data_IF_072721853162
#
_entry.id   IF_072721853162
#
_cell.length_a   1.000
_cell.length_b   1.000
_cell.length_c   1.000
_cell.angle_alpha   90.00
_cell.angle_beta   90.00
_cell.angle_gamma   90.00
#
_symmetry.space_group_name_H-M   'P 1'
#
loop_
_entity.id
_entity.type
_entity.pdbx_description
1 polymer ?
2 non-polymer ?
3 non-polymer ?
4 water ?
#
# COMPACT_ATOMS: atom_id res chain seq x y z
N UNK A 4 4.96 12.73 24.44
CA UNK A 4 3.61 13.14 24.96
C UNK A 4 2.51 12.06 24.91
N UNK A 5 2.53 11.23 23.90
CA UNK A 5 1.52 10.16 23.77
C UNK A 5 1.34 9.42 25.09
N UNK A 6 0.08 9.22 25.46
CA UNK A 6 -0.27 8.54 26.72
C UNK A 6 -0.70 7.10 26.47
N UNK A 7 -0.84 6.38 27.56
CA UNK A 7 -1.32 5.01 27.52
C UNK A 7 -2.84 5.09 27.55
N UNK A 8 -3.49 4.02 27.16
CA UNK A 8 -4.95 3.98 27.19
C UNK A 8 -5.39 2.68 27.83
N UNK A 9 -6.39 2.76 28.69
CA UNK A 9 -6.91 1.57 29.33
C UNK A 9 -8.34 1.34 28.88
N UNK A 10 -8.63 0.11 28.48
CA UNK A 10 -9.96 -0.25 28.02
C UNK A 10 -10.42 -1.42 28.88
N UNK A 11 -11.49 -1.20 29.63
CA UNK A 11 -12.04 -2.24 30.51
C UNK A 11 -10.94 -2.92 31.34
N UNK A 12 -10.15 -2.11 32.04
CA UNK A 12 -9.08 -2.62 32.87
C UNK A 12 -7.95 -3.31 32.12
N UNK A 13 -7.95 -3.17 30.80
CA UNK A 13 -6.91 -3.76 29.97
C UNK A 13 -6.06 -2.57 29.52
N UNK A 14 -4.81 -2.52 29.92
CA UNK A 14 -3.97 -1.39 29.56
C UNK A 14 -3.14 -1.53 28.30
N UNK A 15 -3.08 -0.45 27.54
CA UNK A 15 -2.30 -0.37 26.32
C UNK A 15 -1.21 0.68 26.52
N UNK A 16 0.03 0.23 26.76
CA UNK A 16 1.19 1.11 26.96
C UNK A 16 1.31 2.13 25.84
N UNK A 17 1.84 3.30 26.16
CA UNK A 17 2.02 4.37 25.18
C UNK A 17 2.99 3.94 24.09
N UNK A 18 3.93 3.06 24.44
CA UNK A 18 4.94 2.58 23.49
C UNK A 18 5.25 1.12 23.78
N UNK A 19 5.64 0.40 22.74
CA UNK A 19 6.00 -1.02 22.85
C UNK A 19 7.09 -1.32 21.83
N UNK A 20 7.83 -2.39 22.08
CA UNK A 20 8.90 -2.81 21.18
C UNK A 20 8.70 -4.28 20.79
N UNK A 21 8.74 -4.55 19.48
CA UNK A 21 8.55 -5.91 18.96
C UNK A 21 9.73 -6.84 19.20
N UNK A 22 9.47 -8.03 19.78
CA UNK A 22 10.53 -9.01 20.05
C UNK A 22 10.86 -9.72 18.75
N UNK A 23 9.94 -9.60 17.78
CA UNK A 23 10.05 -10.23 16.48
C UNK A 23 10.89 -9.43 15.49
N UNK A 24 10.55 -8.16 15.33
CA UNK A 24 11.25 -7.30 14.39
C UNK A 24 12.19 -6.30 15.06
N UNK A 25 12.06 -6.13 16.37
CA UNK A 25 12.92 -5.20 17.08
C UNK A 25 12.49 -3.76 16.89
N UNK A 26 11.49 -3.51 16.05
CA UNK A 26 11.02 -2.16 15.81
C UNK A 26 10.19 -1.69 17.00
N UNK A 27 10.11 -0.37 17.21
CA UNK A 27 9.33 0.16 18.32
C UNK A 27 8.15 0.95 17.78
N UNK A 28 7.02 0.89 18.49
CA UNK A 28 5.80 1.58 18.07
C UNK A 28 5.21 2.46 19.17
N UNK A 29 4.32 3.36 18.77
CA UNK A 29 3.65 4.23 19.70
C UNK A 29 2.14 3.96 19.55
N UNK A 30 1.40 4.12 20.64
CA UNK A 30 -0.04 3.86 20.61
C UNK A 30 -0.81 4.88 19.78
N UNK A 31 -1.40 4.42 18.68
CA UNK A 31 -2.16 5.32 17.83
C UNK A 31 -3.58 5.47 18.32
N UNK A 32 -4.10 4.41 18.94
CA UNK A 32 -5.46 4.43 19.46
C UNK A 32 -5.86 3.11 20.08
N UNK A 33 -6.92 3.13 20.87
CA UNK A 33 -7.42 1.93 21.53
C UNK A 33 -8.94 2.02 21.64
N UNK A 34 -9.61 0.88 21.54
CA UNK A 34 -11.06 0.87 21.62
C UNK A 34 -11.58 -0.50 21.99
N UNK A 35 -12.83 -0.77 21.64
CA UNK A 35 -13.43 -2.05 21.96
C UNK A 35 -14.35 -2.55 20.86
N UNK A 36 -14.48 -3.87 20.76
CA UNK A 36 -15.34 -4.48 19.77
C UNK A 36 -16.21 -5.53 20.47
N UNK A 37 -17.34 -5.84 19.86
CA UNK A 37 -18.25 -6.81 20.43
C UNK A 37 -19.41 -7.09 19.51
N UNK A 38 -20.56 -7.40 20.10
CA UNK A 38 -21.76 -7.70 19.33
C UNK A 38 -22.92 -6.91 19.88
N UNK A 39 -23.81 -6.49 18.99
CA UNK A 39 -25.00 -5.78 19.41
C UNK A 39 -26.10 -6.83 19.46
N UNK A 40 -26.56 -7.13 20.67
CA UNK A 40 -27.61 -8.13 20.86
C UNK A 40 -28.86 -7.47 21.41
N UNK A 41 -29.94 -7.51 20.65
CA UNK A 41 -31.21 -6.90 21.08
C UNK A 41 -30.99 -5.42 21.39
N UNK A 42 -30.25 -4.73 20.54
CA UNK A 42 -29.99 -3.31 20.74
C UNK A 42 -29.01 -3.01 21.87
N UNK A 43 -28.42 -4.05 22.46
CA UNK A 43 -27.46 -3.88 23.55
C UNK A 43 -26.05 -4.22 23.08
N UNK A 44 -25.12 -3.30 23.32
CA UNK A 44 -23.74 -3.53 22.92
C UNK A 44 -23.07 -4.45 23.94
N UNK A 45 -22.68 -5.64 23.50
CA UNK A 45 -22.02 -6.60 24.37
C UNK A 45 -20.53 -6.63 24.00
N UNK A 46 -19.70 -6.14 24.92
CA UNK A 46 -18.25 -6.10 24.71
C UNK A 46 -17.58 -7.46 24.78
N UNK A 47 -16.70 -7.75 23.83
CA UNK A 47 -15.97 -9.01 23.84
C UNK A 47 -14.45 -8.83 23.86
N UNK A 48 -13.97 -7.74 23.28
CA UNK A 48 -12.54 -7.52 23.26
C UNK A 48 -12.13 -6.06 23.17
N UNK A 49 -10.89 -5.80 23.58
CA UNK A 49 -10.32 -4.48 23.51
C UNK A 49 -9.38 -4.55 22.32
N UNK A 50 -9.14 -3.42 21.67
CA UNK A 50 -8.24 -3.36 20.53
C UNK A 50 -7.34 -2.15 20.62
N UNK A 51 -6.06 -2.37 20.34
CA UNK A 51 -5.10 -1.28 20.37
C UNK A 51 -4.31 -1.31 19.08
N UNK A 52 -4.15 -0.15 18.44
CA UNK A 52 -3.40 -0.05 17.20
C UNK A 52 -2.12 0.74 17.40
N UNK A 53 -0.99 0.08 17.21
CA UNK A 53 0.32 0.72 17.34
C UNK A 53 0.93 0.97 15.96
N UNK A 54 1.58 2.12 15.80
CA UNK A 54 2.22 2.47 14.54
C UNK A 54 3.73 2.58 14.79
N UNK A 55 4.51 2.06 13.85
CA UNK A 55 5.96 2.13 13.98
C UNK A 55 6.36 3.60 14.12
N UNK A 56 7.37 3.87 14.94
CA UNK A 56 7.81 5.25 15.16
C UNK A 56 8.04 6.06 13.89
N UNK A 57 8.56 5.42 12.85
CA UNK A 57 8.82 6.14 11.60
C UNK A 57 7.54 6.59 10.89
N UNK A 58 6.38 6.17 11.39
CA UNK A 58 5.12 6.55 10.76
C UNK A 58 4.95 8.08 10.76
N UNK A 59 5.44 8.73 11.80
CA UNK A 59 5.34 10.18 11.95
C UNK A 59 5.95 10.94 10.77
N UNK A 60 7.19 10.62 10.45
CA UNK A 60 7.87 11.28 9.34
C UNK A 60 7.16 10.99 8.02
N UNK A 61 6.66 9.77 7.88
CA UNK A 61 5.96 9.38 6.67
C UNK A 61 4.64 10.14 6.49
N UNK A 62 3.90 10.30 7.57
CA UNK A 62 2.61 10.98 7.54
C UNK A 62 2.72 12.50 7.61
N UNK A 63 3.86 12.99 8.09
CA UNK A 63 4.10 14.42 8.24
C UNK A 63 3.83 15.27 7.00
N UNK A 64 4.42 14.89 5.87
CA UNK A 64 4.25 15.65 4.64
C UNK A 64 2.81 16.04 4.35
N UNK A 65 1.96 15.03 4.20
CA UNK A 65 0.55 15.25 3.88
C UNK A 65 -0.36 15.68 5.04
N UNK A 66 -0.06 15.34 6.26
CA UNK A 66 -1.04 15.60 7.32
C UNK A 66 -0.59 16.58 8.42
N UNK A 67 0.64 16.99 8.43
CA UNK A 67 1.07 17.96 9.45
C UNK A 67 0.27 19.25 9.24
N UNK A 68 -0.21 19.82 10.33
CA UNK A 68 -0.94 21.09 10.27
C UNK A 68 -2.45 20.94 10.09
N UNK A 69 -2.94 19.70 10.10
CA UNK A 69 -4.37 19.46 9.95
C UNK A 69 -4.95 19.30 11.35
N UNK A 70 -6.17 19.78 11.58
CA UNK A 70 -6.77 19.66 12.89
C UNK A 70 -7.33 18.24 13.05
N UNK A 71 -7.51 17.81 14.29
CA UNK A 71 -8.04 16.49 14.57
C UNK A 71 -9.38 16.32 13.88
N UNK A 72 -10.21 17.34 13.95
CA UNK A 72 -11.53 17.30 13.34
C UNK A 72 -11.41 17.08 11.84
N UNK A 73 -10.39 17.70 11.24
CA UNK A 73 -10.15 17.60 9.81
C UNK A 73 -9.71 16.19 9.42
N UNK A 74 -8.74 15.66 10.16
CA UNK A 74 -8.24 14.31 9.89
C UNK A 74 -9.37 13.29 9.97
N UNK A 75 -10.15 13.35 11.05
CA UNK A 75 -11.24 12.42 11.25
C UNK A 75 -12.19 12.29 10.07
N UNK A 76 -12.41 13.39 9.35
CA UNK A 76 -13.33 13.36 8.21
C UNK A 76 -12.64 13.05 6.88
N UNK A 77 -11.33 12.86 6.90
CA UNK A 77 -10.59 12.60 5.67
C UNK A 77 -10.21 11.12 5.49
N UNK A 78 -10.88 10.45 4.56
CA UNK A 78 -10.62 9.03 4.29
C UNK A 78 -9.18 8.77 3.85
N UNK A 79 -8.62 9.68 3.06
CA UNK A 79 -7.26 9.54 2.57
C UNK A 79 -6.26 9.42 3.71
N UNK A 80 -6.55 10.10 4.82
CA UNK A 80 -5.68 10.07 5.99
C UNK A 80 -5.59 8.65 6.53
N UNK A 81 -6.74 8.00 6.70
CA UNK A 81 -6.73 6.64 7.21
C UNK A 81 -6.16 5.67 6.20
N UNK A 82 -6.27 5.99 4.92
CA UNK A 82 -5.70 5.11 3.90
C UNK A 82 -4.17 5.12 4.03
N UNK A 83 -3.60 6.28 4.34
CA UNK A 83 -2.16 6.37 4.50
C UNK A 83 -1.71 5.60 5.74
N UNK A 84 -2.56 5.57 6.76
CA UNK A 84 -2.22 4.84 7.97
C UNK A 84 -2.29 3.34 7.71
N UNK A 85 -3.34 2.92 7.02
CA UNK A 85 -3.53 1.50 6.72
C UNK A 85 -2.46 0.95 5.79
N UNK A 86 -2.14 1.69 4.74
CA UNK A 86 -1.16 1.24 3.77
C UNK A 86 0.15 1.98 3.76
N UNK A 87 0.43 2.71 4.84
CA UNK A 87 1.67 3.47 4.94
C UNK A 87 2.91 2.60 5.00
N UNK A 88 4.06 3.12 4.54
CA UNK A 88 5.35 2.43 4.51
C UNK A 88 6.00 2.25 5.89
N UNK A 89 5.27 1.60 6.80
CA UNK A 89 5.78 1.35 8.14
C UNK A 89 5.00 0.19 8.71
N UNK A 90 5.52 -0.41 9.76
CA UNK A 90 4.84 -1.53 10.37
C UNK A 90 3.74 -1.08 11.32
N UNK A 91 2.68 -1.87 11.42
CA UNK A 91 1.58 -1.57 12.33
C UNK A 91 1.42 -2.82 13.19
N UNK A 92 1.13 -2.63 14.47
CA UNK A 92 0.94 -3.75 15.38
C UNK A 92 -0.41 -3.59 16.05
N UNK A 93 -1.28 -4.58 15.87
CA UNK A 93 -2.61 -4.52 16.48
C UNK A 93 -2.72 -5.56 17.58
N UNK A 94 -3.08 -5.12 18.78
CA UNK A 94 -3.22 -6.05 19.88
C UNK A 94 -4.66 -6.12 20.37
N UNK A 95 -5.25 -7.30 20.24
CA UNK A 95 -6.61 -7.51 20.70
C UNK A 95 -6.53 -8.31 21.99
N UNK A 96 -7.12 -7.77 23.06
CA UNK A 96 -7.12 -8.44 24.34
C UNK A 96 -8.57 -8.67 24.72
N UNK A 97 -8.91 -9.93 24.98
CA UNK A 97 -10.29 -10.29 25.30
C UNK A 97 -10.86 -9.80 26.63
N UNK A 98 -12.13 -9.43 26.57
CA UNK A 98 -12.87 -8.96 27.74
C UNK A 98 -13.68 -10.19 28.16
N UNK A 99 -14.26 -10.88 27.18
CA UNK A 99 -15.03 -12.10 27.41
C UNK A 99 -14.32 -13.23 26.69
N UNK A 100 -14.35 -14.43 27.26
CA UNK A 100 -13.67 -15.58 26.67
C UNK A 100 -14.21 -16.05 25.32
N UNK A 101 -13.30 -16.18 24.37
CA UNK A 101 -13.63 -16.63 23.03
C UNK A 101 -12.59 -17.63 22.56
N UNK A 102 -13.03 -18.70 21.88
CA UNK A 102 -12.08 -19.68 21.36
C UNK A 102 -11.50 -19.06 20.10
N UNK A 103 -10.38 -19.61 19.62
CA UNK A 103 -9.77 -19.09 18.41
C UNK A 103 -10.77 -19.07 17.27
N UNK A 104 -11.47 -20.19 17.02
CA UNK A 104 -12.46 -20.26 15.94
C UNK A 104 -13.61 -19.25 16.10
N UNK A 105 -14.09 -19.09 17.34
CA UNK A 105 -15.18 -18.15 17.59
C UNK A 105 -14.77 -16.74 17.21
N UNK A 106 -13.62 -16.33 17.73
CA UNK A 106 -13.09 -15.01 17.47
C UNK A 106 -12.77 -14.77 16.00
N UNK A 107 -12.04 -15.71 15.40
CA UNK A 107 -11.63 -15.56 14.01
C UNK A 107 -12.77 -15.58 13.00
N UNK A 108 -13.89 -16.19 13.36
CA UNK A 108 -15.04 -16.25 12.46
C UNK A 108 -15.46 -14.87 11.95
N UNK A 109 -15.71 -13.95 12.88
CA UNK A 109 -16.14 -12.61 12.51
C UNK A 109 -15.04 -11.84 11.79
N UNK A 110 -13.83 -11.87 12.34
CA UNK A 110 -12.71 -11.16 11.72
C UNK A 110 -12.54 -11.59 10.27
N UNK A 111 -12.54 -12.90 10.03
CA UNK A 111 -12.37 -13.41 8.68
C UNK A 111 -13.54 -12.98 7.79
N UNK A 112 -14.74 -12.94 8.37
CA UNK A 112 -15.93 -12.52 7.64
C UNK A 112 -15.69 -11.11 7.11
N UNK A 113 -15.33 -10.21 8.03
CA UNK A 113 -15.08 -8.83 7.67
C UNK A 113 -13.95 -8.71 6.65
N UNK A 114 -12.87 -9.46 6.84
CA UNK A 114 -11.75 -9.39 5.91
C UNK A 114 -12.20 -9.85 4.51
N UNK A 115 -12.91 -10.96 4.44
CA UNK A 115 -13.36 -11.47 3.15
C UNK A 115 -14.28 -10.48 2.44
N UNK A 116 -15.19 -9.84 3.19
CA UNK A 116 -16.11 -8.89 2.58
C UNK A 116 -15.30 -7.74 1.97
N UNK A 117 -14.32 -7.24 2.72
CA UNK A 117 -13.49 -6.15 2.22
C UNK A 117 -12.76 -6.57 0.95
N UNK A 118 -12.05 -7.69 1.01
CA UNK A 118 -11.29 -8.17 -0.14
C UNK A 118 -12.14 -8.30 -1.41
N UNK A 119 -13.32 -8.92 -1.28
CA UNK A 119 -14.22 -9.06 -2.42
C UNK A 119 -14.67 -7.66 -2.84
N UNK A 120 -14.94 -6.82 -1.86
CA UNK A 120 -15.38 -5.46 -2.10
C UNK A 120 -14.43 -4.66 -3.00
N UNK A 121 -13.13 -4.86 -2.83
CA UNK A 121 -12.15 -4.13 -3.64
C UNK A 121 -11.57 -4.96 -4.78
N UNK A 122 -12.25 -6.04 -5.12
CA UNK A 122 -11.80 -6.88 -6.22
C UNK A 122 -10.49 -7.63 -6.06
N UNK A 123 -10.08 -7.92 -4.83
CA UNK A 123 -8.84 -8.66 -4.63
C UNK A 123 -9.07 -9.88 -3.75
N UNK A 124 -9.91 -10.80 -4.23
CA UNK A 124 -10.17 -12.02 -3.49
C UNK A 124 -10.10 -13.19 -4.45
N UNK A 125 -8.88 -13.54 -4.84
CA UNK A 125 -8.68 -14.66 -5.74
C UNK A 125 -8.29 -15.89 -4.95
N UNK A 126 -7.79 -16.91 -5.63
CA UNK A 126 -7.41 -18.14 -4.96
C UNK A 126 -6.33 -17.93 -3.90
N UNK A 127 -5.34 -17.10 -4.23
CA UNK A 127 -4.25 -16.84 -3.29
C UNK A 127 -4.80 -16.25 -1.99
N UNK A 128 -5.71 -15.28 -2.11
CA UNK A 128 -6.29 -14.67 -0.92
C UNK A 128 -7.17 -15.64 -0.12
N UNK A 129 -7.89 -16.52 -0.80
CA UNK A 129 -8.75 -17.49 -0.11
C UNK A 129 -7.85 -18.45 0.67
N UNK A 130 -6.76 -18.86 0.04
CA UNK A 130 -5.81 -19.76 0.68
C UNK A 130 -5.17 -19.06 1.89
N UNK A 131 -4.85 -17.78 1.74
CA UNK A 131 -4.25 -17.03 2.83
C UNK A 131 -5.23 -16.97 3.99
N UNK A 132 -6.51 -16.78 3.68
CA UNK A 132 -7.53 -16.72 4.72
C UNK A 132 -7.74 -18.09 5.38
N UNK A 133 -7.51 -19.17 4.63
CA UNK A 133 -7.64 -20.50 5.19
C UNK A 133 -6.48 -20.73 6.16
N UNK A 134 -5.30 -20.20 5.80
CA UNK A 134 -4.13 -20.34 6.65
C UNK A 134 -4.36 -19.49 7.90
N UNK A 135 -5.03 -18.36 7.72
CA UNK A 135 -5.35 -17.46 8.80
C UNK A 135 -6.22 -18.26 9.78
N UNK A 136 -7.27 -18.88 9.25
CA UNK A 136 -8.18 -19.70 10.06
C UNK A 136 -7.44 -20.80 10.82
N UNK A 137 -6.59 -21.52 10.11
CA UNK A 137 -5.83 -22.62 10.72
C UNK A 137 -5.04 -22.18 11.94
N UNK A 138 -4.40 -21.02 11.85
CA UNK A 138 -3.59 -20.51 12.95
C UNK A 138 -4.38 -20.27 14.24
N UNK A 139 -5.66 -20.01 14.14
CA UNK A 139 -6.47 -19.70 15.32
C UNK A 139 -7.11 -20.95 15.97
N UNK A 140 -7.32 -21.97 15.18
CA UNK A 140 -8.02 -23.19 15.63
C UNK A 140 -7.45 -23.77 16.95
N UNK A 141 -6.13 -23.97 17.15
CA UNK A 141 -5.62 -24.51 18.40
C UNK A 141 -5.61 -23.53 19.56
N UNK A 142 -6.13 -22.31 19.37
CA UNK A 142 -6.02 -21.26 20.43
C UNK A 142 -7.32 -20.95 21.14
N UNK A 143 -7.21 -20.54 22.40
CA UNK A 143 -8.37 -20.12 23.17
C UNK A 143 -7.99 -18.79 23.79
N UNK A 144 -8.97 -17.89 23.90
CA UNK A 144 -8.70 -16.58 24.46
C UNK A 144 -9.51 -16.27 25.72
N UNK A 145 -9.01 -16.70 26.90
CA UNK A 145 -9.77 -16.39 28.11
C UNK A 145 -9.58 -14.89 28.33
N UNK A 146 -10.37 -14.28 29.22
CA UNK A 146 -10.22 -12.84 29.45
C UNK A 146 -8.77 -12.46 29.66
N UNK A 147 -8.32 -11.39 29.01
CA UNK A 147 -6.96 -10.95 29.18
C UNK A 147 -5.99 -11.55 28.17
N UNK A 148 -6.34 -12.70 27.59
CA UNK A 148 -5.48 -13.33 26.59
C UNK A 148 -5.49 -12.41 25.37
N UNK A 149 -4.46 -12.48 24.53
CA UNK A 149 -4.38 -11.55 23.40
C UNK A 149 -3.91 -12.18 22.10
N UNK A 150 -4.25 -11.45 21.04
CA UNK A 150 -3.85 -11.76 19.67
C UNK A 150 -3.08 -10.54 19.17
N UNK A 151 -1.99 -10.80 18.49
CA UNK A 151 -1.16 -9.72 17.95
C UNK A 151 -1.03 -9.88 16.44
N UNK A 152 -1.45 -8.84 15.75
CA UNK A 152 -1.33 -8.79 14.29
C UNK A 152 -0.18 -7.85 13.95
N UNK A 153 0.87 -8.38 13.33
CA UNK A 153 1.99 -7.52 12.94
C UNK A 153 1.85 -7.30 11.45
N UNK A 154 1.42 -6.11 11.05
CA UNK A 154 1.26 -5.82 9.64
C UNK A 154 2.56 -5.24 9.08
N UNK A 155 3.31 -6.07 8.38
CA UNK A 155 4.56 -5.64 7.78
C UNK A 155 4.25 -4.92 6.48
N UNK A 156 4.99 -3.85 6.19
CA UNK A 156 4.73 -3.12 4.94
C UNK A 156 5.18 -3.92 3.73
N UNK A 157 5.87 -5.03 3.97
CA UNK A 157 6.34 -5.87 2.86
C UNK A 157 5.32 -6.91 2.41
N UNK A 158 4.05 -6.73 2.79
CA UNK A 158 3.01 -7.65 2.37
C UNK A 158 2.90 -8.94 3.15
N UNK A 159 3.20 -8.88 4.44
CA UNK A 159 3.14 -10.05 5.30
C UNK A 159 2.39 -9.69 6.58
N UNK A 160 1.58 -10.63 7.06
CA UNK A 160 0.84 -10.44 8.29
C UNK A 160 1.32 -11.50 9.29
N UNK A 161 1.98 -11.06 10.34
CA UNK A 161 2.45 -12.01 11.34
C UNK A 161 1.39 -12.18 12.42
N UNK A 162 1.17 -13.40 12.84
CA UNK A 162 0.18 -13.68 13.88
C UNK A 162 0.83 -14.24 15.14
N UNK A 163 0.53 -13.62 16.28
CA UNK A 163 1.06 -14.06 17.57
C UNK A 163 -0.09 -14.18 18.57
N UNK A 164 0.01 -15.16 19.45
CA UNK A 164 -1.01 -15.39 20.46
C UNK A 164 -0.38 -15.45 21.85
N UNK A 165 -1.00 -14.79 22.81
CA UNK A 165 -0.50 -14.74 24.18
C UNK A 165 -1.57 -15.13 25.20
N UNK A 166 -1.15 -15.77 26.31
CA UNK A 166 -2.10 -16.17 27.35
C UNK A 166 -2.59 -14.95 28.11
N UNK A 167 -1.84 -13.86 27.99
CA UNK A 167 -2.17 -12.59 28.64
C UNK A 167 -1.95 -11.45 27.66
N UNK A 168 -1.52 -10.28 28.14
CA UNK A 168 -1.32 -9.13 27.26
C UNK A 168 0.13 -8.87 26.86
N UNK A 169 1.05 -9.69 27.36
CA UNK A 169 2.44 -9.50 27.02
C UNK A 169 2.68 -10.04 25.61
N UNK A 170 3.48 -9.33 24.84
CA UNK A 170 3.76 -9.73 23.46
C UNK A 170 4.69 -10.95 23.42
N UNK A 171 4.30 -11.98 22.67
CA UNK A 171 5.13 -13.18 22.59
C UNK A 171 6.43 -12.98 21.83
N UNK A 172 7.44 -13.76 22.19
CA UNK A 172 8.76 -13.70 21.58
C UNK A 172 8.73 -14.16 20.13
N UNK A 173 7.98 -15.22 19.85
CA UNK A 173 7.88 -15.77 18.51
C UNK A 173 6.47 -15.71 17.96
N UNK A 174 6.35 -15.64 16.64
CA UNK A 174 5.04 -15.58 15.99
C UNK A 174 4.57 -16.98 15.67
N UNK A 175 3.26 -17.18 15.71
CA UNK A 175 2.68 -18.48 15.44
C UNK A 175 2.54 -18.75 13.95
N UNK A 176 2.37 -17.71 13.15
CA UNK A 176 2.23 -17.91 11.70
C UNK A 176 2.47 -16.63 10.91
N UNK A 177 2.80 -16.81 9.63
CA UNK A 177 3.05 -15.70 8.72
C UNK A 177 2.16 -15.84 7.50
N UNK A 178 1.28 -14.87 7.29
CA UNK A 178 0.38 -14.90 6.15
C UNK A 178 1.05 -14.01 5.10
N UNK A 179 1.59 -14.64 4.06
CA UNK A 179 2.28 -13.90 3.03
C UNK A 179 1.39 -13.59 1.84
N UNK A 180 0.67 -12.47 1.95
CA UNK A 180 -0.25 -12.05 0.90
C UNK A 180 -0.47 -10.55 1.11
N UNK A 181 -0.20 -9.75 0.08
CA UNK A 181 -0.33 -8.31 0.18
C UNK A 181 -1.73 -7.80 0.53
N UNK A 182 -2.74 -8.23 -0.22
CA UNK A 182 -4.11 -7.79 0.03
C UNK A 182 -4.61 -8.17 1.43
N UNK A 183 -4.34 -9.40 1.84
CA UNK A 183 -4.77 -9.85 3.16
C UNK A 183 -3.97 -9.17 4.27
N UNK A 184 -2.71 -8.85 4.02
CA UNK A 184 -1.90 -8.24 5.08
C UNK A 184 -2.50 -6.98 5.70
N UNK A 185 -3.22 -6.18 4.90
CA UNK A 185 -3.83 -4.97 5.43
C UNK A 185 -5.33 -5.09 5.70
N UNK A 186 -5.93 -6.23 5.35
CA UNK A 186 -7.37 -6.42 5.55
C UNK A 186 -7.83 -6.25 6.99
N UNK A 187 -7.10 -6.83 7.94
CA UNK A 187 -7.48 -6.73 9.34
C UNK A 187 -7.58 -5.28 9.81
N UNK A 188 -6.55 -4.49 9.56
CA UNK A 188 -6.54 -3.08 9.98
C UNK A 188 -7.61 -2.28 9.23
N UNK A 189 -7.87 -2.67 7.98
CA UNK A 189 -8.88 -2.02 7.15
C UNK A 189 -10.25 -2.14 7.82
N UNK A 190 -10.55 -3.34 8.34
CA UNK A 190 -11.85 -3.56 8.99
C UNK A 190 -11.95 -2.82 10.32
N UNK A 191 -10.84 -2.22 10.77
CA UNK A 191 -10.86 -1.50 12.03
C UNK A 191 -10.94 0.02 11.88
N UNK A 192 -10.25 0.56 10.88
CA UNK A 192 -10.23 2.00 10.67
C UNK A 192 -10.45 2.41 9.22
N UNK A 193 -10.78 1.44 8.37
CA UNK A 193 -11.03 1.72 6.97
C UNK A 193 -12.35 2.43 6.77
N UNK A 194 -12.62 2.85 5.54
CA UNK A 194 -13.85 3.56 5.23
C UNK A 194 -15.14 2.87 5.68
N UNK A 195 -15.23 1.56 5.45
CA UNK A 195 -16.42 0.83 5.81
C UNK A 195 -16.46 0.25 7.21
N UNK A 196 -15.58 0.73 8.07
CA UNK A 196 -15.56 0.30 9.46
C UNK A 196 -16.53 1.25 10.16
N UNK A 197 -17.63 0.70 10.66
CA UNK A 197 -18.64 1.51 11.33
C UNK A 197 -18.16 2.11 12.66
N UNK A 198 -17.59 1.28 13.52
CA UNK A 198 -17.10 1.74 14.82
C UNK A 198 -16.02 2.81 14.69
N UNK A 199 -16.29 4.05 15.08
CA UNK A 199 -15.29 5.13 15.01
C UNK A 199 -14.26 5.28 16.15
N UNK A 200 -14.33 4.55 17.28
CA UNK A 200 -13.41 4.84 18.45
C UNK A 200 -11.93 4.87 18.05
N UNK A 201 -11.50 3.90 17.24
CA UNK A 201 -10.11 3.86 16.81
C UNK A 201 -9.78 5.05 15.90
N UNK A 202 -10.69 5.37 14.98
CA UNK A 202 -10.47 6.49 14.07
C UNK A 202 -10.34 7.81 14.85
N UNK A 203 -11.20 7.98 15.85
CA UNK A 203 -11.18 9.19 16.66
C UNK A 203 -9.88 9.33 17.44
N UNK A 204 -9.39 8.22 17.99
CA UNK A 204 -8.14 8.24 18.73
C UNK A 204 -7.00 8.70 17.83
N UNK A 205 -6.95 8.15 16.62
CA UNK A 205 -5.92 8.49 15.66
C UNK A 205 -5.96 9.96 15.27
N UNK A 206 -7.15 10.46 14.95
CA UNK A 206 -7.32 11.85 14.57
C UNK A 206 -6.97 12.81 15.70
N UNK A 207 -7.17 12.35 16.92
CA UNK A 207 -6.91 13.18 18.10
C UNK A 207 -5.44 13.18 18.50
N UNK A 208 -4.82 12.01 18.43
CA UNK A 208 -3.43 11.83 18.90
C UNK A 208 -2.33 12.23 17.91
N UNK A 209 -2.57 12.01 16.63
CA UNK A 209 -1.53 12.24 15.59
C UNK A 209 -1.10 13.72 15.43
N UNK A 210 -2.00 14.73 15.40
CA UNK A 210 -1.57 16.11 15.18
C UNK A 210 -0.37 16.57 16.01
N UNK A 211 -0.41 16.32 17.32
CA UNK A 211 0.68 16.72 18.19
C UNK A 211 2.02 16.16 17.72
N UNK A 212 2.03 14.88 17.35
CA UNK A 212 3.24 14.23 16.88
C UNK A 212 3.70 14.72 15.52
N UNK A 213 2.75 14.96 14.62
CA UNK A 213 3.06 15.42 13.28
C UNK A 213 3.66 16.82 13.21
N UNK A 214 3.66 17.54 14.33
CA UNK A 214 4.20 18.89 14.34
C UNK A 214 5.59 19.02 14.93
N UNK A 215 6.05 17.97 15.62
CA UNK A 215 7.38 17.99 16.22
C UNK A 215 8.23 16.81 15.76
N UNK B 4 23.26 -8.67 -14.59
CA UNK B 4 22.86 -7.97 -13.33
C UNK B 4 22.16 -6.66 -13.66
N UNK B 5 20.85 -6.73 -13.91
CA UNK B 5 20.04 -5.56 -14.24
C UNK B 5 20.74 -4.67 -15.29
N UNK B 6 20.26 -4.77 -16.53
CA UNK B 6 20.83 -4.02 -17.64
C UNK B 6 19.94 -2.87 -18.12
N UNK B 7 20.43 -2.14 -19.12
CA UNK B 7 19.68 -1.04 -19.70
C UNK B 7 18.79 -1.61 -20.78
N UNK B 8 17.70 -0.91 -21.08
CA UNK B 8 16.79 -1.35 -22.14
C UNK B 8 16.51 -0.17 -23.05
N UNK B 9 16.44 -0.43 -24.34
CA UNK B 9 16.16 0.63 -25.30
C UNK B 9 14.89 0.27 -26.05
N UNK B 10 14.03 1.27 -26.20
CA UNK B 10 12.77 1.10 -26.90
C UNK B 10 12.69 2.15 -27.99
N UNK B 11 12.76 1.71 -29.24
CA UNK B 11 12.69 2.62 -30.38
C UNK B 11 13.67 3.78 -30.23
N UNK B 12 14.94 3.46 -29.99
CA UNK B 12 15.98 4.46 -29.84
C UNK B 12 15.86 5.32 -28.58
N UNK B 13 14.91 4.98 -27.70
CA UNK B 13 14.76 5.71 -26.44
C UNK B 13 15.41 4.84 -25.36
N UNK B 14 16.52 5.32 -24.82
CA UNK B 14 17.26 4.57 -23.82
C UNK B 14 16.83 4.71 -22.36
N UNK B 15 16.77 3.57 -21.67
CA UNK B 15 16.43 3.53 -20.26
C UNK B 15 17.65 2.97 -19.52
N UNK B 16 18.42 3.85 -18.85
CA UNK B 16 19.60 3.44 -18.10
C UNK B 16 19.24 2.39 -17.06
N UNK B 17 20.20 1.53 -16.72
CA UNK B 17 19.99 0.48 -15.74
C UNK B 17 19.67 1.05 -14.36
N UNK B 18 20.30 2.18 -14.04
CA UNK B 18 20.06 2.80 -12.75
C UNK B 18 19.95 4.31 -12.92
N UNK B 19 19.23 4.95 -11.99
CA UNK B 19 19.09 6.39 -12.02
C UNK B 19 19.00 6.89 -10.59
N UNK B 20 19.41 8.14 -10.40
CA UNK B 20 19.32 8.77 -9.09
C UNK B 20 18.48 10.01 -9.30
N UNK B 21 17.47 10.17 -8.48
CA UNK B 21 16.57 11.32 -8.60
C UNK B 21 17.09 12.63 -8.07
N UNK B 22 17.04 13.70 -8.89
CA UNK B 22 17.52 15.00 -8.43
C UNK B 22 16.46 15.59 -7.52
N UNK B 23 15.28 14.95 -7.49
CA UNK B 23 14.18 15.41 -6.64
C UNK B 23 14.26 14.87 -5.22
N UNK B 24 14.39 13.55 -5.10
CA UNK B 24 14.44 12.91 -3.79
C UNK B 24 15.83 12.42 -3.39
N UNK B 25 16.75 12.37 -4.34
CA UNK B 25 18.09 11.89 -4.02
C UNK B 25 18.15 10.38 -3.90
N UNK B 26 17.02 9.71 -4.13
CA UNK B 26 16.98 8.26 -4.04
C UNK B 26 17.49 7.65 -5.34
N UNK B 27 17.94 6.40 -5.28
CA UNK B 27 18.46 5.72 -6.45
C UNK B 27 17.54 4.55 -6.80
N UNK B 28 17.39 4.29 -8.08
CA UNK B 28 16.53 3.21 -8.53
C UNK B 28 17.18 2.34 -9.58
N UNK B 29 16.62 1.15 -9.78
CA UNK B 29 17.13 0.25 -10.80
C UNK B 29 15.96 0.00 -11.76
N UNK B 30 16.28 -0.22 -13.03
CA UNK B 30 15.27 -0.46 -14.05
C UNK B 30 14.59 -1.82 -13.89
N UNK B 31 13.29 -1.81 -13.62
CA UNK B 31 12.55 -3.04 -13.45
C UNK B 31 12.09 -3.59 -14.79
N UNK B 32 11.83 -2.68 -15.73
CA UNK B 32 11.39 -3.11 -17.04
C UNK B 32 11.04 -1.93 -17.92
N UNK B 33 10.97 -2.17 -19.22
CA UNK B 33 10.64 -1.12 -20.18
C UNK B 33 9.85 -1.75 -21.33
N UNK B 34 8.93 -0.97 -21.88
CA UNK B 34 8.13 -1.48 -22.97
C UNK B 34 7.57 -0.35 -23.82
N UNK B 35 6.56 -0.68 -24.62
CA UNK B 35 5.94 0.31 -25.49
C UNK B 35 4.43 0.28 -25.41
N UNK B 36 3.81 1.38 -25.82
CA UNK B 36 2.37 1.52 -25.82
C UNK B 36 1.99 2.28 -27.09
N UNK B 37 0.75 2.11 -27.53
CA UNK B 37 0.32 2.78 -28.74
C UNK B 37 -1.09 2.42 -29.14
N UNK B 38 -1.33 2.35 -30.44
CA UNK B 38 -2.66 2.03 -30.95
C UNK B 38 -2.59 1.15 -32.19
N UNK B 39 -3.41 0.11 -32.21
CA UNK B 39 -3.46 -0.79 -33.36
C UNK B 39 -4.39 -0.08 -34.35
N UNK B 40 -3.81 0.42 -35.44
CA UNK B 40 -4.59 1.14 -36.45
C UNK B 40 -4.63 0.43 -37.79
N UNK B 41 -5.82 -0.04 -38.16
CA UNK B 41 -6.03 -0.76 -39.42
C UNK B 41 -5.15 -2.00 -39.50
N UNK B 42 -5.21 -2.82 -38.45
CA UNK B 42 -4.44 -4.05 -38.44
C UNK B 42 -2.99 -4.02 -37.99
N UNK B 43 -2.39 -2.84 -37.90
CA UNK B 43 -1.00 -2.73 -37.49
C UNK B 43 -0.74 -1.78 -36.31
N UNK B 44 -0.22 -2.35 -35.22
CA UNK B 44 0.09 -1.61 -34.00
C UNK B 44 1.01 -0.42 -34.25
N UNK B 45 0.58 0.76 -33.83
CA UNK B 45 1.37 1.97 -34.00
C UNK B 45 1.93 2.44 -32.66
N UNK B 46 3.26 2.49 -32.56
CA UNK B 46 3.93 2.90 -31.33
C UNK B 46 3.88 4.40 -31.11
N UNK B 47 3.39 4.81 -29.95
CA UNK B 47 3.33 6.23 -29.62
C UNK B 47 4.29 6.62 -28.49
N UNK B 48 4.51 5.72 -27.56
CA UNK B 48 5.41 6.02 -26.42
C UNK B 48 6.10 4.78 -25.87
N UNK B 49 7.21 5.06 -25.23
CA UNK B 49 8.00 4.07 -24.53
C UNK B 49 7.68 4.25 -23.05
N UNK B 50 7.72 3.17 -22.33
CA UNK B 50 7.41 3.22 -20.90
C UNK B 50 8.45 2.42 -20.11
N UNK B 51 8.96 3.02 -19.04
CA UNK B 51 9.95 2.35 -18.21
C UNK B 51 9.60 2.48 -16.74
N UNK B 52 9.80 1.41 -15.98
CA UNK B 52 9.50 1.43 -14.56
C UNK B 52 10.74 1.21 -13.72
N UNK B 53 11.03 2.18 -12.86
CA UNK B 53 12.18 2.10 -11.96
C UNK B 53 11.71 1.87 -10.53
N UNK B 54 12.42 1.00 -9.81
CA UNK B 54 12.09 0.71 -8.42
C UNK B 54 13.27 1.17 -7.54
N UNK B 55 12.96 1.79 -6.40
CA UNK B 55 14.00 2.26 -5.50
C UNK B 55 14.87 1.07 -5.08
N UNK B 56 16.18 1.28 -4.99
CA UNK B 56 17.09 0.19 -4.62
C UNK B 56 16.62 -0.64 -3.42
N UNK B 57 16.06 0.01 -2.40
CA UNK B 57 15.61 -0.72 -1.22
C UNK B 57 14.46 -1.70 -1.48
N UNK B 58 13.91 -1.70 -2.70
CA UNK B 58 12.82 -2.62 -3.03
C UNK B 58 13.31 -4.07 -2.98
N UNK B 59 14.58 -4.28 -3.29
CA UNK B 59 15.15 -5.62 -3.28
C UNK B 59 14.99 -6.28 -1.90
N UNK B 60 15.42 -5.60 -0.85
CA UNK B 60 15.31 -6.14 0.49
C UNK B 60 13.84 -6.33 0.88
N UNK B 61 12.99 -5.41 0.42
CA UNK B 61 11.57 -5.49 0.72
C UNK B 61 10.91 -6.71 0.06
N UNK B 62 11.21 -6.92 -1.21
CA UNK B 62 10.63 -8.04 -1.95
C UNK B 62 11.28 -9.41 -1.68
N UNK B 63 12.55 -9.41 -1.27
CA UNK B 63 13.26 -10.66 -0.99
C UNK B 63 12.54 -11.47 0.08
N UNK B 64 11.95 -10.76 1.05
CA UNK B 64 11.23 -11.37 2.15
C UNK B 64 10.18 -12.39 1.70
N UNK B 65 9.61 -12.20 0.54
CA UNK B 65 8.55 -13.10 0.08
C UNK B 65 8.86 -13.80 -1.25
N UNK B 66 9.73 -13.22 -2.06
CA UNK B 66 9.91 -13.75 -3.43
C UNK B 66 11.28 -14.33 -3.76
N UNK B 67 12.21 -14.32 -2.84
CA UNK B 67 13.53 -14.91 -3.13
C UNK B 67 13.35 -16.41 -3.43
N UNK B 68 14.13 -16.90 -4.39
CA UNK B 68 14.13 -18.33 -4.76
C UNK B 68 13.06 -18.68 -5.80
N UNK B 69 12.11 -17.78 -6.02
CA UNK B 69 11.02 -18.02 -7.01
C UNK B 69 11.55 -17.78 -8.42
N UNK B 70 11.10 -18.61 -9.37
CA UNK B 70 11.53 -18.48 -10.75
C UNK B 70 10.76 -17.38 -11.46
N UNK B 71 11.32 -16.88 -12.56
CA UNK B 71 10.66 -15.82 -13.32
C UNK B 71 9.30 -16.31 -13.79
N UNK B 72 9.25 -17.57 -14.21
CA UNK B 72 8.02 -18.17 -14.69
C UNK B 72 6.95 -18.14 -13.59
N UNK B 73 7.35 -18.45 -12.36
CA UNK B 73 6.39 -18.46 -11.26
C UNK B 73 5.93 -17.05 -10.92
N UNK B 74 6.88 -16.12 -10.82
CA UNK B 74 6.57 -14.73 -10.51
C UNK B 74 5.58 -14.13 -11.52
N UNK B 75 5.84 -14.34 -12.80
CA UNK B 75 4.97 -13.80 -13.84
C UNK B 75 3.50 -14.15 -13.63
N UNK B 76 3.23 -15.36 -13.15
CA UNK B 76 1.85 -15.79 -12.92
C UNK B 76 1.33 -15.52 -11.50
N UNK B 77 2.10 -14.81 -10.69
CA UNK B 77 1.69 -14.54 -9.31
C UNK B 77 1.24 -13.09 -9.12
N UNK B 78 -0.07 -12.87 -9.05
CA UNK B 78 -0.60 -11.52 -8.89
C UNK B 78 -0.11 -10.85 -7.61
N UNK B 79 0.07 -11.64 -6.56
CA UNK B 79 0.53 -11.10 -5.28
C UNK B 79 1.90 -10.44 -5.45
N UNK B 80 2.75 -11.01 -6.31
CA UNK B 80 4.08 -10.46 -6.56
C UNK B 80 3.96 -9.02 -7.08
N UNK B 81 3.13 -8.82 -8.10
CA UNK B 81 2.95 -7.48 -8.65
C UNK B 81 2.28 -6.52 -7.66
N UNK B 82 1.41 -7.03 -6.79
CA UNK B 82 0.78 -6.15 -5.81
C UNK B 82 1.86 -5.61 -4.87
N UNK B 83 2.85 -6.45 -4.53
CA UNK B 83 3.93 -5.99 -3.66
C UNK B 83 4.76 -4.91 -4.36
N UNK B 84 4.94 -5.05 -5.67
CA UNK B 84 5.70 -4.06 -6.41
C UNK B 84 4.93 -2.75 -6.50
N UNK B 85 3.63 -2.84 -6.77
CA UNK B 85 2.81 -1.64 -6.88
C UNK B 85 2.67 -0.89 -5.56
N UNK B 86 2.43 -1.61 -4.47
CA UNK B 86 2.24 -0.97 -3.18
C UNK B 86 3.35 -1.20 -2.17
N UNK B 87 4.51 -1.64 -2.64
CA UNK B 87 5.64 -1.88 -1.75
C UNK B 87 6.08 -0.61 -1.05
N UNK B 88 6.72 -0.73 0.13
CA UNK B 88 7.19 0.41 0.91
C UNK B 88 8.47 1.03 0.34
N UNK B 89 8.38 1.50 -0.90
CA UNK B 89 9.51 2.11 -1.58
C UNK B 89 8.99 2.90 -2.78
N UNK B 90 9.76 3.86 -3.18
CA UNK B 90 9.40 4.74 -4.29
C UNK B 90 9.55 4.01 -5.62
N UNK B 91 8.67 4.36 -6.53
CA UNK B 91 8.71 3.87 -7.91
C UNK B 91 8.72 5.09 -8.80
N UNK B 92 9.50 5.02 -9.84
CA UNK B 92 9.62 6.13 -10.78
C UNK B 92 9.32 5.59 -12.16
N UNK B 93 8.27 6.12 -12.79
CA UNK B 93 7.87 5.68 -14.12
C UNK B 93 8.19 6.78 -15.13
N UNK B 94 8.93 6.43 -16.17
CA UNK B 94 9.24 7.41 -17.19
C UNK B 94 8.61 7.03 -18.52
N UNK B 95 7.80 7.95 -19.04
CA UNK B 95 7.17 7.71 -20.31
C UNK B 95 7.86 8.66 -21.28
N UNK B 96 8.27 8.15 -22.43
CA UNK B 96 8.93 8.96 -23.44
C UNK B 96 8.18 8.78 -24.76
N UNK B 97 7.91 9.89 -25.43
CA UNK B 97 7.17 9.83 -26.69
C UNK B 97 7.98 9.39 -27.91
N UNK B 98 7.34 8.56 -28.73
CA UNK B 98 7.93 8.09 -29.98
C UNK B 98 7.32 8.99 -31.04
N UNK B 99 6.06 9.35 -30.85
CA UNK B 99 5.34 10.25 -31.74
C UNK B 99 4.88 11.42 -30.89
N UNK B 100 4.84 12.61 -31.48
CA UNK B 100 4.43 13.79 -30.73
C UNK B 100 3.01 13.70 -30.23
N UNK B 101 2.80 14.10 -28.99
CA UNK B 101 1.48 14.06 -28.38
C UNK B 101 1.37 15.25 -27.44
N UNK B 102 0.20 15.88 -27.42
CA UNK B 102 -0.01 17.01 -26.52
C UNK B 102 -0.31 16.41 -25.15
N UNK B 103 -0.20 17.23 -24.12
CA UNK B 103 -0.49 16.76 -22.78
C UNK B 103 -1.86 16.13 -22.70
N UNK B 104 -2.92 16.85 -23.12
CA UNK B 104 -4.28 16.32 -23.08
C UNK B 104 -4.47 15.04 -23.90
N UNK B 105 -3.85 14.98 -25.08
CA UNK B 105 -3.98 13.82 -25.94
C UNK B 105 -3.40 12.60 -25.26
N UNK B 106 -2.22 12.77 -24.65
CA UNK B 106 -1.57 11.67 -23.97
C UNK B 106 -2.27 11.30 -22.67
N UNK B 107 -2.59 12.28 -21.84
CA UNK B 107 -3.22 12.02 -20.55
C UNK B 107 -4.62 11.41 -20.59
N UNK B 108 -5.36 11.61 -21.68
CA UNK B 108 -6.74 11.09 -21.77
C UNK B 108 -6.88 9.62 -21.40
N UNK B 109 -6.17 8.76 -22.13
CA UNK B 109 -6.23 7.32 -21.90
C UNK B 109 -5.71 6.94 -20.52
N UNK B 110 -4.59 7.53 -20.12
CA UNK B 110 -4.00 7.25 -18.81
C UNK B 110 -5.02 7.51 -17.71
N UNK B 111 -5.66 8.67 -17.74
CA UNK B 111 -6.66 9.03 -16.75
C UNK B 111 -7.90 8.13 -16.79
N UNK B 112 -8.29 7.70 -17.99
CA UNK B 112 -9.43 6.80 -18.13
C UNK B 112 -9.13 5.52 -17.36
N UNK B 113 -7.94 4.98 -17.61
CA UNK B 113 -7.51 3.74 -16.96
C UNK B 113 -7.44 3.92 -15.45
N UNK B 114 -6.93 5.06 -15.00
CA UNK B 114 -6.84 5.31 -13.57
C UNK B 114 -8.23 5.38 -12.93
N UNK B 115 -9.12 6.16 -13.51
CA UNK B 115 -10.47 6.29 -12.97
C UNK B 115 -11.21 4.95 -12.96
N UNK B 116 -11.05 4.18 -14.02
CA UNK B 116 -11.70 2.86 -14.11
C UNK B 116 -11.19 1.95 -12.99
N UNK B 117 -9.89 2.00 -12.73
CA UNK B 117 -9.29 1.19 -11.68
C UNK B 117 -9.80 1.64 -10.32
N UNK B 118 -9.69 2.95 -10.08
CA UNK B 118 -10.13 3.53 -8.81
C UNK B 118 -11.57 3.14 -8.50
N UNK B 119 -12.43 3.12 -9.52
CA UNK B 119 -13.82 2.75 -9.32
C UNK B 119 -13.93 1.25 -9.02
N UNK B 120 -13.23 0.43 -9.80
CA UNK B 120 -13.27 -1.01 -9.60
C UNK B 120 -12.94 -1.43 -8.16
N UNK B 121 -11.98 -0.75 -7.54
CA UNK B 121 -11.59 -1.09 -6.18
C UNK B 121 -12.35 -0.26 -5.15
N UNK B 122 -13.44 0.37 -5.58
CA UNK B 122 -14.25 1.17 -4.67
C UNK B 122 -13.55 2.32 -3.97
N UNK B 123 -12.58 2.94 -4.62
CA UNK B 123 -11.90 4.08 -4.02
C UNK B 123 -11.93 5.27 -4.95
N UNK B 124 -13.13 5.75 -5.27
CA UNK B 124 -13.26 6.91 -6.14
C UNK B 124 -14.30 7.90 -5.62
N UNK B 125 -13.95 8.61 -4.54
CA UNK B 125 -14.82 9.60 -3.97
C UNK B 125 -14.46 10.97 -4.50
N UNK B 126 -14.93 12.02 -3.84
CA UNK B 126 -14.63 13.38 -4.28
C UNK B 126 -13.12 13.64 -4.29
N UNK B 127 -12.46 13.25 -3.21
CA UNK B 127 -11.02 13.44 -3.07
C UNK B 127 -10.25 12.89 -4.26
N UNK B 128 -10.62 11.69 -4.70
CA UNK B 128 -9.94 11.08 -5.82
C UNK B 128 -10.30 11.77 -7.13
N UNK B 129 -11.57 12.17 -7.27
CA UNK B 129 -12.00 12.85 -8.50
C UNK B 129 -11.23 14.16 -8.61
N UNK B 130 -11.09 14.85 -7.49
CA UNK B 130 -10.36 16.11 -7.45
C UNK B 130 -8.88 15.91 -7.80
N UNK B 131 -8.29 14.84 -7.28
CA UNK B 131 -6.89 14.54 -7.54
C UNK B 131 -6.71 14.27 -9.04
N UNK B 132 -7.65 13.55 -9.64
CA UNK B 132 -7.55 13.27 -11.06
C UNK B 132 -7.68 14.54 -11.89
N UNK B 133 -8.42 15.51 -11.35
CA UNK B 133 -8.61 16.79 -12.03
C UNK B 133 -7.31 17.59 -11.95
N UNK B 134 -6.64 17.51 -10.80
CA UNK B 134 -5.36 18.20 -10.61
C UNK B 134 -4.37 17.53 -11.54
N UNK B 135 -4.50 16.20 -11.67
CA UNK B 135 -3.66 15.40 -12.55
C UNK B 135 -3.86 15.92 -13.98
N UNK B 136 -5.11 16.05 -14.38
CA UNK B 136 -5.45 16.55 -15.71
C UNK B 136 -4.89 17.94 -15.99
N UNK B 137 -5.03 18.84 -15.03
CA UNK B 137 -4.56 20.21 -15.17
C UNK B 137 -3.05 20.32 -15.39
N UNK B 138 -2.29 19.41 -14.77
CA UNK B 138 -0.85 19.42 -14.90
C UNK B 138 -0.37 19.11 -16.32
N UNK B 139 -1.17 18.36 -17.06
CA UNK B 139 -0.78 17.95 -18.42
C UNK B 139 -1.24 18.92 -19.51
N UNK B 140 -2.22 19.73 -19.20
CA UNK B 140 -2.83 20.65 -20.19
C UNK B 140 -1.81 21.62 -20.83
N UNK B 141 -0.99 22.38 -20.09
CA UNK B 141 -0.06 23.33 -20.71
C UNK B 141 1.15 22.63 -21.35
N UNK B 142 1.16 21.31 -21.41
CA UNK B 142 2.37 20.57 -21.90
C UNK B 142 2.15 19.91 -23.25
N UNK B 143 3.23 19.88 -24.02
CA UNK B 143 3.28 19.21 -25.32
C UNK B 143 4.49 18.29 -25.33
N UNK B 144 4.33 17.11 -25.89
CA UNK B 144 5.42 16.12 -25.88
C UNK B 144 5.95 15.79 -27.28
N UNK B 145 6.90 16.57 -27.84
CA UNK B 145 7.49 16.17 -29.10
C UNK B 145 8.17 14.83 -28.91
N UNK B 146 8.62 14.11 -29.95
CA UNK B 146 9.21 12.81 -29.72
C UNK B 146 10.43 13.02 -28.88
N UNK B 147 10.64 12.18 -27.90
CA UNK B 147 11.83 12.31 -27.06
C UNK B 147 11.47 12.93 -25.70
N UNK B 148 10.49 13.81 -25.71
CA UNK B 148 10.01 14.45 -24.47
C UNK B 148 9.51 13.35 -23.54
N UNK B 149 9.51 13.62 -22.25
CA UNK B 149 9.10 12.59 -21.28
C UNK B 149 8.28 13.14 -20.13
N UNK B 150 7.56 12.21 -19.53
CA UNK B 150 6.77 12.44 -18.32
C UNK B 150 7.28 11.49 -17.27
N UNK B 151 7.48 12.00 -16.09
CA UNK B 151 7.97 11.19 -14.98
C UNK B 151 6.92 11.13 -13.88
N UNK B 152 6.53 9.91 -13.52
CA UNK B 152 5.56 9.72 -12.44
C UNK B 152 6.36 9.23 -11.26
N UNK B 153 6.41 10.02 -10.20
CA UNK B 153 7.12 9.62 -9.02
C UNK B 153 6.11 9.17 -7.98
N UNK B 154 6.04 7.86 -7.76
CA UNK B 154 5.11 7.31 -6.80
C UNK B 154 5.78 7.15 -5.44
N UNK B 155 5.46 8.04 -4.52
CA UNK B 155 6.00 8.01 -3.18
C UNK B 155 5.19 7.03 -2.34
N UNK B 156 5.86 6.24 -1.50
CA UNK B 156 5.12 5.28 -0.67
C UNK B 156 4.33 6.00 0.42
N UNK B 157 4.52 7.31 0.49
CA UNK B 157 3.84 8.14 1.48
C UNK B 157 2.47 8.66 0.99
N UNK B 158 1.98 8.09 -0.11
CA UNK B 158 0.68 8.50 -0.62
C UNK B 158 0.68 9.77 -1.46
N UNK B 159 1.78 10.00 -2.18
CA UNK B 159 1.89 11.18 -3.04
C UNK B 159 2.38 10.77 -4.43
N UNK B 160 1.86 11.46 -5.45
CA UNK B 160 2.28 11.21 -6.82
C UNK B 160 2.86 12.50 -7.36
N UNK B 161 4.16 12.48 -7.66
CA UNK B 161 4.82 13.66 -8.20
C UNK B 161 4.88 13.60 -9.72
N UNK B 162 4.48 14.68 -10.37
CA UNK B 162 4.48 14.71 -11.83
C UNK B 162 5.54 15.67 -12.35
N UNK B 163 6.34 15.19 -13.29
CA UNK B 163 7.41 15.99 -13.89
C UNK B 163 7.38 15.80 -15.40
N UNK B 164 7.74 16.85 -16.13
CA UNK B 164 7.77 16.82 -17.59
C UNK B 164 9.12 17.29 -18.06
N UNK B 165 9.72 16.54 -18.97
CA UNK B 165 11.05 16.86 -19.50
C UNK B 165 11.08 16.94 -21.02
N UNK B 166 11.95 17.81 -21.56
CA UNK B 166 12.11 18.00 -23.00
C UNK B 166 12.79 16.77 -23.60
N UNK B 167 13.62 16.12 -22.79
CA UNK B 167 14.33 14.93 -23.21
C UNK B 167 14.03 13.78 -22.24
N UNK B 168 15.01 12.90 -22.04
CA UNK B 168 14.83 11.77 -21.15
C UNK B 168 15.46 11.96 -19.77
N UNK B 169 15.94 13.16 -19.48
CA UNK B 169 16.56 13.43 -18.19
C UNK B 169 15.48 13.84 -17.19
N UNK B 170 15.68 13.45 -15.93
CA UNK B 170 14.74 13.77 -14.87
C UNK B 170 14.80 15.25 -14.48
N UNK B 171 13.68 15.97 -14.61
CA UNK B 171 13.68 17.39 -14.25
C UNK B 171 14.09 17.54 -12.79
N UNK B 172 14.79 18.62 -12.47
CA UNK B 172 15.24 18.87 -11.11
C UNK B 172 14.06 19.21 -10.20
N UNK B 173 12.98 19.72 -10.78
CA UNK B 173 11.79 20.09 -10.01
C UNK B 173 10.54 19.47 -10.61
N UNK B 174 9.57 19.16 -9.77
CA UNK B 174 8.32 18.57 -10.24
C UNK B 174 7.29 19.64 -10.56
N UNK B 175 6.41 19.35 -11.52
CA UNK B 175 5.38 20.30 -11.92
C UNK B 175 4.19 20.28 -10.96
N UNK B 176 3.90 19.12 -10.38
CA UNK B 176 2.77 19.01 -9.47
C UNK B 176 2.89 17.84 -8.49
N UNK B 177 2.25 17.98 -7.35
CA UNK B 177 2.25 16.95 -6.32
C UNK B 177 0.81 16.59 -6.00
N UNK B 178 0.43 15.36 -6.37
CA UNK B 178 -0.92 14.91 -6.11
C UNK B 178 -0.94 14.10 -4.82
N UNK B 179 -1.49 14.71 -3.77
CA UNK B 179 -1.57 14.09 -2.46
C UNK B 179 -2.84 13.28 -2.27
N UNK B 180 -2.78 12.02 -2.66
CA UNK B 180 -3.91 11.10 -2.56
C UNK B 180 -3.36 9.68 -2.66
N UNK B 181 -3.54 8.91 -1.60
CA UNK B 181 -3.03 7.54 -1.55
C UNK B 181 -3.53 6.65 -2.68
N UNK B 182 -4.85 6.59 -2.87
CA UNK B 182 -5.42 5.75 -3.93
C UNK B 182 -4.92 6.13 -5.32
N UNK B 183 -4.87 7.42 -5.61
CA UNK B 183 -4.41 7.86 -6.92
C UNK B 183 -2.91 7.65 -7.11
N UNK B 184 -2.13 7.80 -6.04
CA UNK B 184 -0.68 7.67 -6.12
C UNK B 184 -0.21 6.36 -6.73
N UNK B 185 -0.97 5.29 -6.57
CA UNK B 185 -0.57 4.00 -7.11
C UNK B 185 -1.35 3.60 -8.37
N UNK B 186 -2.37 4.39 -8.72
CA UNK B 186 -3.22 4.08 -9.87
C UNK B 186 -2.48 3.95 -11.19
N UNK B 187 -1.58 4.89 -11.48
CA UNK B 187 -0.82 4.85 -12.71
C UNK B 187 -0.04 3.55 -12.89
N UNK B 188 0.77 3.18 -11.91
CA UNK B 188 1.55 1.94 -12.01
C UNK B 188 0.61 0.74 -12.07
N UNK B 189 -0.51 0.83 -11.36
CA UNK B 189 -1.49 -0.25 -11.35
C UNK B 189 -1.96 -0.53 -12.77
N UNK B 190 -2.22 0.51 -13.54
CA UNK B 190 -2.69 0.35 -14.92
C UNK B 190 -1.61 -0.18 -15.84
N UNK B 191 -0.38 -0.27 -15.34
CA UNK B 191 0.71 -0.75 -16.17
C UNK B 191 1.15 -2.16 -15.85
N UNK B 192 1.12 -2.53 -14.57
CA UNK B 192 1.53 -3.87 -14.19
C UNK B 192 0.54 -4.57 -13.27
N UNK B 193 -0.58 -3.91 -13.00
CA UNK B 193 -1.61 -4.50 -12.16
C UNK B 193 -2.32 -5.64 -12.87
N UNK B 194 -3.22 -6.32 -12.15
CA UNK B 194 -3.95 -7.45 -12.72
C UNK B 194 -4.71 -7.13 -14.01
N UNK B 195 -5.28 -5.96 -14.11
CA UNK B 195 -6.12 -5.63 -15.27
C UNK B 195 -5.37 -4.91 -16.41
N UNK B 196 -4.07 -4.77 -16.26
CA UNK B 196 -3.27 -4.21 -17.35
C UNK B 196 -3.20 -5.30 -18.41
N UNK B 197 -3.51 -4.97 -19.64
CA UNK B 197 -3.53 -6.00 -20.69
C UNK B 197 -2.14 -6.25 -21.25
N UNK B 198 -1.39 -5.18 -21.52
CA UNK B 198 -0.03 -5.32 -22.06
C UNK B 198 0.87 -5.96 -21.00
N UNK B 199 1.43 -7.13 -21.30
CA UNK B 199 2.30 -7.86 -20.36
C UNK B 199 3.80 -7.60 -20.48
N UNK B 200 4.24 -6.74 -21.39
CA UNK B 200 5.68 -6.53 -21.53
C UNK B 200 6.38 -6.10 -20.24
N UNK B 201 5.81 -5.15 -19.51
CA UNK B 201 6.45 -4.70 -18.28
C UNK B 201 6.40 -5.81 -17.22
N UNK B 202 5.27 -6.51 -17.13
CA UNK B 202 5.17 -7.60 -16.17
C UNK B 202 6.24 -8.65 -16.43
N UNK B 203 6.44 -8.98 -17.70
CA UNK B 203 7.45 -9.96 -18.09
C UNK B 203 8.85 -9.50 -17.73
N UNK B 204 9.17 -8.24 -17.99
CA UNK B 204 10.50 -7.71 -17.66
C UNK B 204 10.74 -7.88 -16.17
N UNK B 205 9.76 -7.48 -15.36
CA UNK B 205 9.90 -7.57 -13.92
C UNK B 205 10.16 -8.99 -13.45
N UNK B 206 9.39 -9.95 -13.96
CA UNK B 206 9.56 -11.35 -13.59
C UNK B 206 10.91 -11.87 -14.04
N UNK B 207 11.37 -11.36 -15.17
CA UNK B 207 12.62 -11.81 -15.76
C UNK B 207 13.87 -11.32 -14.99
N UNK B 208 13.87 -10.05 -14.60
CA UNK B 208 15.08 -9.46 -13.99
C UNK B 208 15.10 -9.38 -12.43
N UNK B 209 13.99 -9.61 -11.76
CA UNK B 209 13.97 -9.48 -10.28
C UNK B 209 14.65 -10.65 -9.57
N UNK B 210 14.42 -11.89 -10.04
CA UNK B 210 15.04 -13.05 -9.38
C UNK B 210 16.54 -12.93 -9.11
N UNK B 211 17.30 -12.50 -10.11
CA UNK B 211 18.75 -12.36 -9.96
C UNK B 211 19.10 -11.40 -8.84
N UNK B 212 18.31 -10.33 -8.70
CA UNK B 212 18.56 -9.34 -7.66
C UNK B 212 18.13 -9.85 -6.28
N UNK B 213 16.98 -10.51 -6.22
CA UNK B 213 16.47 -11.02 -4.96
C UNK B 213 17.29 -12.15 -4.34
N UNK B 214 17.85 -13.00 -5.20
CA UNK B 214 18.66 -14.12 -4.71
C UNK B 214 20.06 -13.67 -4.37
N UNK B 215 20.23 -12.37 -4.20
CA UNK B 215 21.54 -11.80 -3.87
C UNK B 215 21.60 -11.53 -2.38
#
# INVERSE_FOLDING_TARGET
MAASITAITVENLEYPAVVTSPVTGKSYFLGGAGERGLTIEGNFIKFTAIGVYLEDIAVASLAAKWKGKSSEELLETLDFYRDIISGPFEKLIRGSKIRELSGPEYSRKVMENCVAHLKSVGTYGDAEAEAMQKFAEAFKPVNFPPGASVFYRQSPDGILGLSFSPDTSIPEKEAALIENKAVSSAVLETMIGEHAVSPDLKRCLAARLPALLNEGAFKIGN
MAASITAITVENLEYPAVVTSPVTGKSYFLGGAGERGLTIEGNFIKFTAIGVYLEDIAVASLAAKWKGKSSEELLETLDFYRDIISGPFEKLIRGSKIRELSGPEYSRKVMENCVAHLKSVGTYGDAEAEAMQKFAEAFKPVNFPPGASVFYRQSPDGILGLSFSPDTSIPEKEAALIENKAVSSAVLETMIGEHAVSPDLKRCLAARLPALLNEGAFKIGN
#
